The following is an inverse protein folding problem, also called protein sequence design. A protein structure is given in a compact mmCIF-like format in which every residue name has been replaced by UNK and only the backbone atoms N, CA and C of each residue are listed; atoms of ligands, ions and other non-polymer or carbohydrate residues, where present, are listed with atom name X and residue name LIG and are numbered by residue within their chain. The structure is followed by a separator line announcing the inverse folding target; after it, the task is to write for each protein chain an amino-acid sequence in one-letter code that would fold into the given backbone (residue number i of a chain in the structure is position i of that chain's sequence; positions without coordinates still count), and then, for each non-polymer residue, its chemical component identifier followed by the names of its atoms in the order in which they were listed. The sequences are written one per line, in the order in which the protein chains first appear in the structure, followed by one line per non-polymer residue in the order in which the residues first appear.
data_IF_336035051129
#
_entry.id   IF_336035051129
#
_cell.length_a   1.000
_cell.length_b   1.000
_cell.length_c   1.000
_cell.angle_alpha   90.00
_cell.angle_beta   90.00
_cell.angle_gamma   90.00
#
_symmetry.space_group_name_H-M   'P 1'
#
loop_
_entity.id
_entity.type
_entity.pdbx_description
1 polymer ?
#
# COMPACT_ATOMS: atom_id res chain seq x y z
N UNK A 1 -19.56 -9.77 23.05
CA UNK A 1 -18.18 -10.94 23.22
C UNK A 1 -18.73 -12.29 22.94
N UNK A 2 -17.50 -12.36 21.84
CA UNK A 2 -18.37 -14.03 21.13
C UNK A 2 -18.15 -15.06 22.66
N UNK A 3 -18.72 -16.35 22.40
CA UNK A 3 -17.96 -17.47 23.10
C UNK A 3 -17.01 -17.44 22.90
N UNK A 4 -16.09 -17.64 23.65
CA UNK A 4 -14.41 -17.68 23.90
C UNK A 4 -13.67 -19.03 23.41
N UNK A 5 -14.82 -19.84 23.93
CA UNK A 5 -14.41 -21.32 23.90
C UNK A 5 -14.89 -22.69 22.74
N UNK A 6 -15.77 -21.81 21.98
CA UNK A 6 -15.91 -22.86 20.82
C UNK A 6 -14.53 -22.29 19.40
N UNK A 7 -14.32 -21.01 19.63
CA UNK A 7 -13.47 -20.45 18.98
C UNK A 7 -11.89 -21.04 19.57
N UNK A 8 -11.52 -20.90 20.75
CA UNK A 8 -10.35 -21.63 20.76
C UNK A 8 -10.37 -22.59 20.81
N UNK A 9 -10.99 -23.69 20.91
CA UNK A 9 -11.27 -25.13 21.03
C UNK A 9 -10.94 -25.75 19.35
N UNK A 10 -11.25 -24.29 18.55
CA UNK A 10 -11.03 -24.89 16.96
C UNK A 10 -9.81 -24.66 16.80
N UNK A 11 -9.16 -23.16 16.84
CA UNK A 11 -7.87 -22.59 16.45
C UNK A 11 -7.07 -23.20 17.28
N UNK A 12 -6.77 -23.59 18.39
CA UNK A 12 -5.57 -24.17 18.86
C UNK A 12 -5.09 -25.87 18.41
N UNK A 13 -6.00 -26.06 17.58
CA UNK A 13 -5.86 -27.59 16.76
C UNK A 13 -4.07 -27.39 16.03
N UNK A 14 -4.67 -26.19 15.44
CA UNK A 14 -3.65 -25.91 14.02
C UNK A 14 -2.83 -24.83 14.78
N UNK A 15 -2.96 -24.04 15.40
CA UNK A 15 -1.93 -22.92 15.68
C UNK A 15 -1.37 -22.72 16.99
N UNK A 16 -0.37 -21.87 17.17
CA UNK A 16 0.00 -21.43 18.48
C UNK A 16 -1.01 -20.11 18.95
N UNK A 17 -1.59 -19.98 19.52
CA UNK A 17 -1.72 -18.46 20.20
C UNK A 17 -1.20 -17.92 20.93
N UNK A 18 -0.59 -16.35 20.43
CA UNK A 18 0.53 -15.42 21.34
C UNK A 18 -0.61 -14.53 21.19
N UNK A 19 -0.40 -13.65 22.52
CA UNK A 19 -0.79 -12.35 22.46
C UNK A 19 0.23 -11.50 23.19
N UNK A 20 0.54 -10.32 22.28
CA UNK A 20 1.07 -9.69 22.89
C UNK A 20 0.25 -7.64 23.21
N UNK A 21 0.29 -7.21 24.01
CA UNK A 21 -0.40 -6.38 24.99
C UNK A 21 0.10 -4.64 24.50
N UNK A 22 -0.30 -4.02 25.00
CA UNK A 22 0.15 -2.45 24.10
C UNK A 22 -0.89 -1.69 25.17
N UNK A 23 -1.12 -1.60 26.47
CA UNK A 23 -1.32 -0.91 27.19
C UNK A 23 -1.53 0.32 27.65
N UNK A 24 -2.43 1.56 27.24
CA UNK A 24 -2.13 3.07 27.97
C UNK A 24 -1.40 3.12 29.35
N UNK A 25 -2.49 2.37 29.98
CA UNK A 25 -2.29 2.83 31.29
C UNK A 25 -0.70 2.40 31.66
N UNK A 26 -0.28 3.27 32.71
CA UNK A 26 1.12 3.02 33.51
C UNK A 26 0.88 1.91 33.96
N UNK A 27 -0.32 1.71 34.93
CA UNK A 27 -0.34 0.56 36.02
C UNK A 27 -0.44 -0.53 35.15
N UNK A 28 -0.70 -0.71 34.11
CA UNK A 28 -1.31 -1.78 33.56
C UNK A 28 -0.04 -2.15 32.79
N UNK A 29 0.62 -1.23 32.24
CA UNK A 29 2.03 -1.58 31.58
C UNK A 29 2.76 -2.51 31.96
N UNK A 30 2.96 -2.23 33.49
CA UNK A 30 3.70 -2.99 34.73
C UNK A 30 3.42 -4.03 34.66
N UNK A 31 2.18 -4.62 34.18
CA UNK A 31 1.88 -6.06 34.08
C UNK A 31 1.81 -6.84 32.62
N UNK A 32 3.14 -6.07 31.77
CA UNK A 32 2.86 -6.63 30.39
C UNK A 32 4.29 -7.61 30.88
N UNK A 33 4.14 -8.98 30.29
CA UNK A 33 5.65 -9.54 31.32
C UNK A 33 6.49 -9.60 30.27
N UNK A 34 6.38 -9.04 28.92
CA UNK A 34 8.22 -8.46 28.50
C UNK A 34 7.71 -7.64 27.48
N UNK A 35 7.48 -6.04 27.80
CA UNK A 35 7.50 -4.87 27.14
C UNK A 35 8.30 -4.29 26.48
N UNK A 36 9.53 -4.95 26.55
CA UNK A 36 10.55 -4.31 25.85
C UNK A 36 10.32 -5.71 24.35
N UNK A 37 10.33 -6.84 24.72
CA UNK A 37 10.05 -7.81 23.35
C UNK A 37 8.87 -7.31 23.07
N UNK A 38 7.61 -6.64 23.28
CA UNK A 38 6.59 -6.06 22.64
C UNK A 38 7.31 -5.50 21.81
N UNK A 39 7.46 -4.39 22.38
CA UNK A 39 8.36 -3.49 21.24
C UNK A 39 9.18 -3.73 20.07
N UNK A 40 10.30 -4.70 20.16
CA UNK A 40 11.19 -5.14 19.15
C UNK A 40 10.02 -5.86 18.39
N UNK A 41 9.16 -6.32 18.60
CA UNK A 41 8.43 -6.88 17.51
C UNK A 41 7.76 -6.77 16.74
N UNK A 42 6.82 -5.79 17.42
CA UNK A 42 5.99 -4.30 16.87
C UNK A 42 6.98 -3.56 15.86
N UNK A 43 8.24 -3.30 16.12
CA UNK A 43 9.04 -2.83 15.12
C UNK A 43 9.20 -3.32 14.28
N UNK A 44 9.87 -4.73 14.42
CA UNK A 44 10.08 -5.65 13.79
C UNK A 44 8.99 -6.23 12.41
N UNK A 45 7.94 -6.25 12.63
CA UNK A 45 6.81 -6.53 11.98
C UNK A 45 5.90 -5.39 11.37
N UNK A 46 6.59 -4.20 11.57
CA UNK A 46 5.96 -2.72 11.13
C UNK A 46 4.63 -2.52 11.47
N UNK A 47 4.25 -3.05 12.49
CA UNK A 47 2.97 -2.73 13.30
C UNK A 47 2.35 -1.35 13.14
N UNK A 48 1.79 -0.82 12.96
CA UNK A 48 1.28 0.73 13.35
C UNK A 48 0.07 0.77 13.92
N UNK A 49 -0.96 -0.05 13.68
CA UNK A 49 -2.18 0.06 14.38
C UNK A 49 -3.01 -1.44 14.99
N UNK A 50 -3.31 -1.23 15.91
CA UNK A 50 -4.54 -2.33 16.74
C UNK A 50 -6.24 -2.70 16.58
N UNK A 51 -6.61 -3.33 16.39
CA UNK A 51 -5.61 -4.90 16.55
C UNK A 51 -5.11 -5.67 15.13
N UNK A 52 -4.12 -6.47 15.20
CA UNK A 52 -3.46 -6.67 13.80
C UNK A 52 -3.21 -8.10 14.35
N UNK A 53 -3.54 -9.02 13.65
CA UNK A 53 -3.24 -10.44 14.32
C UNK A 53 -1.81 -11.00 12.48
N UNK A 54 -1.41 -11.59 12.70
CA UNK A 54 -0.11 -12.14 12.17
C UNK A 54 -0.25 -13.78 11.79
N UNK A 55 -0.44 -14.30 11.00
CA UNK A 55 0.11 -15.82 10.94
C UNK A 55 0.96 -15.72 9.85
N UNK A 56 1.99 -17.02 10.73
CA UNK A 56 3.53 -16.98 10.80
C UNK A 56 4.11 -18.26 10.98
N UNK A 57 4.94 -18.92 10.48
CA UNK A 57 5.54 -20.14 10.34
C UNK A 57 6.53 -20.15 11.85
N UNK A 58 6.83 -21.50 12.37
CA UNK A 58 7.83 -21.06 13.68
C UNK A 58 8.98 -20.54 13.55
N UNK A 59 9.17 -20.45 12.09
CA UNK A 59 10.95 -19.88 12.12
C UNK A 59 10.72 -17.80 12.44
N UNK A 60 9.50 -17.64 12.58
CA UNK A 60 8.22 -16.28 12.72
C UNK A 60 8.43 -15.50 10.97
N UNK A 61 8.48 -16.14 9.71
CA UNK A 61 8.11 -15.54 8.40
C UNK A 61 6.61 -15.56 8.63
N UNK A 62 6.08 -14.63 8.54
CA UNK A 62 4.93 -14.29 8.27
C UNK A 62 3.86 -14.52 6.67
N UNK A 63 3.31 -15.17 7.00
CA UNK A 63 2.46 -15.67 5.26
C UNK A 63 0.95 -14.81 5.73
N UNK A 64 0.46 -14.20 6.56
CA UNK A 64 -0.44 -13.99 6.74
C UNK A 64 -0.72 -12.77 7.79
N UNK A 65 -1.66 -11.44 7.51
CA UNK A 65 -2.20 -10.26 7.99
C UNK A 65 -3.27 -10.43 8.09
N UNK A 66 -4.29 -10.22 8.88
CA UNK A 66 -5.49 -9.91 9.35
C UNK A 66 -5.70 -8.44 10.57
N UNK A 67 -6.63 -7.84 10.64
CA UNK A 67 -7.30 -7.30 11.61
C UNK A 67 -8.58 -7.26 12.35
N UNK A 68 -9.47 -6.05 12.80
CA UNK A 68 -10.84 -6.26 13.17
C UNK A 68 -12.00 -6.49 11.98
N UNK A 69 -12.54 -7.02 11.34
CA UNK A 69 -13.25 -7.47 10.22
C UNK A 69 -14.84 -7.29 10.24
N UNK A 70 -15.27 -7.35 11.02
CA UNK A 70 -16.86 -7.26 11.85
C UNK A 70 -17.44 -8.61 11.36
N UNK A 71 -16.52 -9.82 11.34
CA UNK A 71 -17.03 -11.21 10.79
C UNK A 71 -17.08 -12.18 12.01
N UNK A 72 -18.38 -13.10 11.57
CA UNK A 72 -18.40 -13.98 12.52
C UNK A 72 -17.10 -14.73 13.14
N UNK A 73 -17.44 -15.42 14.32
CA UNK A 73 -15.96 -16.40 14.58
C UNK A 73 -16.06 -17.26 13.54
N UNK A 74 -16.71 -17.91 13.12
CA UNK A 74 -16.82 -19.12 12.16
C UNK A 74 -16.49 -18.54 11.04
N UNK A 75 -17.33 -17.15 10.35
CA UNK A 75 -16.77 -16.52 9.02
C UNK A 75 -14.51 -16.04 9.62
N UNK A 76 -14.20 -15.55 10.32
CA UNK A 76 -13.04 -15.02 10.74
C UNK A 76 -11.90 -16.76 10.69
N UNK A 77 -12.54 -17.54 11.27
CA UNK A 77 -12.16 -18.92 10.79
C UNK A 77 -11.55 -19.74 10.31
N UNK A 78 -12.67 -19.30 9.02
CA UNK A 78 -12.77 -19.74 7.80
C UNK A 78 -11.58 -19.11 6.81
N UNK A 79 -11.32 -17.43 7.21
CA UNK A 79 -10.65 -16.37 6.52
C UNK A 79 -9.69 -16.91 6.77
N UNK A 80 -9.12 -17.14 8.25
CA UNK A 80 -7.64 -17.68 8.72
C UNK A 80 -6.69 -18.82 7.49
N UNK A 81 -8.19 -19.88 7.88
CA UNK A 81 -7.91 -21.18 6.78
C UNK A 81 -7.30 -20.74 5.84
N UNK A 82 -7.86 -20.03 4.78
CA UNK A 82 -7.84 -19.26 3.65
C UNK A 82 -5.94 -19.17 3.46
N UNK A 83 -6.15 -17.76 3.95
CA UNK A 83 -4.82 -16.95 4.42
C UNK A 83 -3.46 -18.17 4.46
N UNK A 84 -4.12 -18.76 5.62
CA UNK A 84 -3.15 -19.94 5.53
C UNK A 84 -2.70 -20.71 4.02
N UNK A 85 -3.55 -21.02 3.78
CA UNK A 85 -3.37 -21.85 2.58
C UNK A 85 -2.96 -21.21 1.29
N UNK A 86 -3.32 -20.01 1.26
CA UNK A 86 -2.50 -19.26 0.16
C UNK A 86 -1.43 -18.74 0.71
N UNK A 87 -1.23 -17.96 1.91
CA UNK A 87 -0.35 -17.26 2.68
C UNK A 87 0.81 -18.46 2.22
N UNK A 88 0.73 -19.17 3.26
CA UNK A 88 2.33 -20.65 2.76
C UNK A 88 2.44 -20.57 1.21
N UNK A 89 1.87 -21.46 0.63
CA UNK A 89 1.62 -21.07 -1.33
C UNK A 89 2.57 -19.69 -1.18
N UNK A 90 2.09 -18.36 -1.25
CA UNK A 90 3.22 -17.48 -1.68
C UNK A 90 4.05 -17.47 -1.43
N UNK A 91 4.59 -17.09 -0.03
CA UNK A 91 5.57 -17.46 0.90
C UNK A 91 6.90 -18.58 0.23
N UNK A 92 6.25 -19.86 -0.45
CA UNK A 92 6.71 -20.64 -0.79
C UNK A 92 7.51 -20.64 -2.30
N UNK A 93 6.43 -19.89 -3.07
CA UNK A 93 6.63 -19.32 -4.58
C UNK A 93 7.70 -18.17 -3.81
N UNK A 94 7.82 -17.72 -3.07
CA UNK A 94 8.70 -15.98 -2.72
C UNK A 94 10.19 -16.73 -2.60
N UNK A 95 10.21 -17.77 -1.60
CA UNK A 95 11.46 -18.70 -1.45
C UNK A 95 12.03 -19.33 -2.61
N UNK A 96 11.04 -19.95 -3.55
CA UNK A 96 11.94 -20.35 -4.53
C UNK A 96 12.40 -19.46 -5.48
N UNK A 97 11.98 -18.31 -6.07
CA UNK A 97 11.92 -16.92 -6.18
C UNK A 97 13.37 -16.73 -5.96
N UNK A 98 13.72 -16.88 -4.54
CA UNK A 98 15.09 -16.28 -4.40
C UNK A 98 16.50 -17.11 -4.72
N UNK A 99 15.64 -18.51 -3.92
CA UNK A 99 16.65 -19.88 -4.40
C UNK A 99 17.21 -19.95 -6.02
N UNK A 100 16.33 -19.26 -6.75
CA UNK A 100 16.77 -19.44 -8.71
C UNK A 100 17.12 -18.32 -8.99
N UNK A 101 16.99 -16.77 -8.29
CA UNK A 101 18.00 -15.69 -8.55
C UNK A 101 19.17 -15.69 -8.20
N UNK A 102 19.66 -16.63 -7.11
CA UNK A 102 20.92 -16.88 -6.53
C UNK A 102 21.29 -18.18 -7.42
N UNK A 103 20.93 -18.89 -8.05
CA UNK A 103 21.33 -19.94 -9.10
C UNK A 103 21.33 -19.30 -10.75
N UNK A 104 20.20 -18.78 -10.87
CA UNK A 104 20.24 -18.42 -12.61
C UNK A 104 21.37 -17.87 -12.85
N UNK A 105 21.83 -18.27 -13.93
CA UNK A 105 23.02 -17.96 -14.99
C UNK A 105 22.44 -16.07 -15.68
N UNK A 106 21.41 -15.92 -15.84
CA UNK A 106 20.54 -15.22 -16.45
C UNK A 106 20.05 -14.21 -15.28
N UNK A 107 20.47 -13.86 -14.47
CA UNK A 107 19.66 -13.06 -12.97
C UNK A 107 18.20 -12.42 -13.57
N UNK A 108 18.25 -11.69 -14.84
CA UNK A 108 17.47 -10.82 -15.21
C UNK A 108 16.43 -11.63 -15.50
N UNK A 109 16.05 -12.22 -15.88
CA UNK A 109 14.79 -13.43 -16.19
C UNK A 109 14.19 -13.31 -14.44
N UNK A 110 14.56 -13.99 -13.89
CA UNK A 110 14.07 -13.89 -12.66
C UNK A 110 13.87 -12.45 -11.33
N UNK A 111 14.87 -11.69 -12.15
CA UNK A 111 14.32 -10.12 -11.77
C UNK A 111 13.16 -9.79 -11.96
N UNK A 112 12.59 -10.32 -13.37
CA UNK A 112 11.66 -9.69 -14.31
C UNK A 112 10.37 -10.63 -13.38
N UNK A 113 10.39 -11.63 -13.26
CA UNK A 113 9.67 -12.68 -12.72
C UNK A 113 9.50 -12.26 -11.05
N UNK A 114 10.14 -11.74 -10.21
CA UNK A 114 10.04 -10.86 -8.82
C UNK A 114 9.18 -9.53 -9.47
N UNK A 115 9.62 -8.71 -10.08
CA UNK A 115 8.34 -7.62 -10.14
C UNK A 115 7.14 -7.55 -10.51
N UNK A 116 7.12 -8.66 -11.26
CA UNK A 116 6.16 -9.06 -11.93
C UNK A 116 4.97 -9.86 -10.24
N UNK A 117 5.66 -10.70 -9.63
CA UNK A 117 5.37 -10.76 -8.35
C UNK A 117 4.51 -9.76 -7.47
N UNK A 118 5.47 -8.69 -7.58
CA UNK A 118 6.07 -7.92 -6.59
C UNK A 118 4.53 -6.82 -6.43
N UNK A 119 4.25 -6.49 -8.04
CA UNK A 119 3.10 -5.33 -8.82
C UNK A 119 2.12 -6.19 -7.97
N UNK A 120 1.62 -7.53 -7.74
CA UNK A 120 0.28 -8.04 -7.32
C UNK A 120 0.38 -8.26 -5.74
N UNK A 121 1.63 -8.07 -5.16
CA UNK A 121 1.74 -8.25 -3.47
C UNK A 121 0.96 -6.77 -2.97
N UNK A 122 -0.52 -6.88 -2.45
CA UNK A 122 -0.88 -5.97 -1.87
C UNK A 122 -0.75 -5.99 -0.21
N UNK A 123 0.28 -5.50 0.14
CA UNK A 123 1.04 -5.14 1.04
C UNK A 123 1.32 -6.29 1.88
N UNK A 124 1.05 -7.99 1.05
CA UNK A 124 0.91 -9.00 1.44
C UNK A 124 2.80 -9.29 1.86
N UNK A 125 2.69 -10.71 3.05
CA UNK A 125 3.84 -10.83 3.34
C UNK A 125 4.96 -11.53 2.35
N UNK A 126 6.57 -10.89 2.97
CA UNK A 126 7.47 -11.36 2.00
C UNK A 126 7.81 -10.53 0.44
N UNK A 127 6.72 -9.11 0.24
CA UNK A 127 7.27 -8.05 -0.49
C UNK A 127 8.68 -7.56 -0.28
N UNK A 128 9.07 -7.45 0.71
CA UNK A 128 11.00 -7.18 1.15
C UNK A 128 11.50 -7.97 0.55
N UNK A 129 11.44 -9.15 0.35
CA UNK A 129 12.06 -10.48 -0.16
C UNK A 129 12.04 -10.27 -1.89
N UNK A 130 11.25 -9.88 -2.30
CA UNK A 130 11.44 -9.29 -3.71
C UNK A 130 11.55 -8.02 -4.10
N UNK A 131 11.26 -7.21 -3.47
CA UNK A 131 11.85 -5.93 -3.53
C UNK A 131 13.26 -5.90 -3.47
N UNK A 132 13.91 -6.40 -2.74
CA UNK A 132 15.18 -6.83 -2.48
C UNK A 132 15.73 -7.46 -3.79
N UNK A 133 15.16 -8.06 -4.78
CA UNK A 133 15.77 -9.17 -5.41
C UNK A 133 15.29 -7.93 -6.72
N UNK A 134 14.07 -7.11 -7.58
CA UNK A 134 13.47 -6.51 -7.70
C UNK A 134 14.84 -5.10 -8.20
N UNK A 135 15.03 -4.46 -7.16
CA UNK A 135 16.80 -3.95 -6.47
C UNK A 135 17.58 -4.03 -7.20
N UNK A 136 18.30 -5.39 -7.45
CA UNK A 136 19.48 -6.19 -7.96
C UNK A 136 19.75 -6.08 -9.37
N UNK A 137 17.88 -5.68 -9.51
CA UNK A 137 17.80 -5.41 -11.27
C UNK A 137 18.09 -4.21 -11.63
N UNK A 138 18.16 -3.04 -11.28
CA UNK A 138 19.04 -1.80 -11.46
C UNK A 138 20.39 -1.76 -11.61
N UNK A 139 21.04 -2.81 -11.10
CA UNK A 139 22.92 -3.11 -11.35
C UNK A 139 22.58 -3.67 -11.78
N UNK A 140 22.04 -4.64 -12.77
CA UNK A 140 21.86 -5.96 -13.77
C UNK A 140 22.07 -5.00 -15.02
N UNK A 141 20.80 -4.00 -14.84
CA UNK A 141 20.87 -3.36 -16.34
C UNK A 141 21.04 -1.67 -15.85
N UNK A 142 22.34 -1.37 -15.63
CA UNK A 142 22.34 0.24 -15.21
C UNK A 142 21.92 1.57 -16.43
N UNK A 143 22.08 0.88 -18.01
CA UNK A 143 21.75 1.39 -18.89
C UNK A 143 20.43 1.72 -18.94
N UNK A 144 19.41 0.82 -18.40
CA UNK A 144 18.23 0.35 -19.09
C UNK A 144 17.78 -0.30 -20.32
N UNK A 145 18.95 -0.84 -20.86
CA UNK A 145 19.09 -1.62 -22.21
C UNK A 145 17.54 -2.36 -22.48
N UNK A 146 17.24 -3.28 -21.44
CA UNK A 146 16.25 -3.42 -21.34
C UNK A 146 14.76 -3.31 -20.97
N UNK A 147 14.75 -2.15 -21.17
CA UNK A 147 13.55 -1.16 -20.51
C UNK A 147 12.93 -1.67 -19.32
N UNK A 148 13.64 -2.43 -17.89
CA UNK A 148 13.37 -3.14 -17.16
C UNK A 148 12.64 -2.16 -15.92
N UNK A 149 13.24 -0.71 -16.12
CA UNK A 149 13.90 -0.28 -14.77
C UNK A 149 12.37 0.80 -14.31
N UNK A 150 11.51 1.03 -15.88
CA UNK A 150 10.00 1.31 -15.51
C UNK A 150 8.99 0.04 -14.25
N UNK A 151 9.26 -1.32 -15.27
CA UNK A 151 8.44 -2.13 -14.56
C UNK A 151 9.03 -2.36 -12.99
N UNK A 152 10.15 -2.26 -12.81
CA UNK A 152 10.53 -2.27 -11.89
C UNK A 152 10.32 -1.38 -10.67
N UNK A 153 10.39 0.08 -10.95
CA UNK A 153 9.91 1.22 -10.06
C UNK A 153 8.33 1.42 -9.81
N UNK A 154 7.45 0.99 -11.03
CA UNK A 154 5.84 0.58 -10.73
C UNK A 154 5.81 -0.37 -9.90
N UNK A 155 6.41 -1.59 -9.84
CA UNK A 155 6.02 -2.59 -9.10
C UNK A 155 6.71 -2.66 -7.48
N UNK A 156 7.82 -1.41 -7.56
CA UNK A 156 8.01 -0.99 -5.65
C UNK A 156 6.87 0.09 -5.58
N UNK A 157 6.92 1.28 -6.44
CA UNK A 157 6.12 1.79 -5.95
C UNK A 157 4.26 1.32 -5.89
N UNK A 158 4.11 0.57 -6.46
CA UNK A 158 2.77 0.08 -6.46
C UNK A 158 2.32 -1.41 -4.81
N UNK A 159 3.47 -1.77 -4.94
CA UNK A 159 3.59 -2.57 -3.53
C UNK A 159 3.76 -1.77 -2.34
N UNK A 160 3.80 -0.42 -2.16
CA UNK A 160 4.78 0.35 -0.87
C UNK A 160 5.82 -0.07 -0.82
N UNK A 161 6.80 -0.20 -1.53
CA UNK A 161 8.08 -0.72 -1.10
C UNK A 161 9.01 -0.18 -1.67
N UNK A 162 8.90 1.33 -2.12
CA UNK A 162 9.76 1.86 -2.48
C UNK A 162 10.35 2.67 -1.24
N UNK A 163 11.35 3.44 -2.03
CA UNK A 163 12.36 4.71 -1.23
C UNK A 163 12.43 5.69 -1.51
N UNK A 164 13.32 6.98 -1.43
CA UNK A 164 12.85 8.47 -1.63
C UNK A 164 14.11 8.39 -3.14
N UNK A 165 15.18 6.98 -3.32
CA UNK A 165 15.65 7.80 -4.41
C UNK A 165 15.01 6.72 -5.31
N UNK A 166 14.28 5.96 -5.22
CA UNK A 166 13.19 5.28 -6.29
C UNK A 166 12.28 6.35 -6.78
N UNK A 167 11.41 6.94 -5.93
CA UNK A 167 10.92 8.08 -6.42
C UNK A 167 11.25 8.89 -7.07
N UNK A 168 12.51 9.51 -6.72
CA UNK A 168 13.32 10.37 -7.04
C UNK A 168 13.74 9.89 -8.94
N UNK A 169 13.83 8.64 -8.51
CA UNK A 169 14.44 7.60 -9.98
C UNK A 169 12.94 7.76 -11.12
N UNK A 170 11.86 7.44 -10.47
CA UNK A 170 10.93 7.34 -10.88
C UNK A 170 10.27 9.29 -11.70
N UNK A 171 10.80 9.87 -11.14
CA UNK A 171 10.14 11.41 -11.74
C UNK A 171 11.37 11.95 -12.41
N UNK A 172 12.48 11.12 -12.38
CA UNK A 172 13.33 11.64 -13.43
C UNK A 172 13.25 10.96 -14.71
N UNK A 173 12.92 9.52 -14.42
CA UNK A 173 12.47 8.79 -15.98
C UNK A 173 11.00 8.81 -16.85
N UNK A 174 10.13 9.62 -15.94
CA UNK A 174 9.09 10.29 -16.42
C UNK A 174 8.72 11.14 -16.12
N UNK A 175 9.19 12.28 -16.91
CA UNK A 175 8.68 13.84 -16.00
C UNK A 175 7.47 14.34 -17.37
N UNK A 176 7.33 12.95 -18.55
CA UNK A 176 6.11 13.30 -19.10
C UNK A 176 4.83 12.86 -18.93
N UNK A 177 4.96 12.06 -17.62
CA UNK A 177 3.69 10.87 -18.19
C UNK A 177 3.96 9.95 -18.78
N UNK A 178 4.69 9.38 -19.59
CA UNK A 178 4.33 8.31 -20.56
C UNK A 178 4.32 7.00 -20.11
N UNK A 179 4.87 6.94 -18.61
CA UNK A 179 4.26 5.47 -17.80
C UNK A 179 3.25 5.43 -17.15
N UNK A 180 2.87 6.45 -16.79
CA UNK A 180 2.18 6.25 -15.37
C UNK A 180 2.86 6.53 -13.92
N UNK A 181 4.11 6.89 -13.78
CA UNK A 181 4.65 6.69 -12.97
C UNK A 181 5.01 8.17 -12.13
N UNK A 182 4.32 9.52 -12.51
CA UNK A 182 3.61 10.34 -11.73
C UNK A 182 2.95 10.32 -11.35
N UNK A 183 1.75 9.24 -11.64
CA UNK A 183 0.36 8.92 -11.47
C UNK A 183 0.75 8.05 -9.15
N UNK A 184 1.48 7.47 -9.89
CA UNK A 184 2.24 6.60 -8.51
C UNK A 184 2.82 7.38 -7.59
N UNK A 185 3.82 8.12 -8.06
CA UNK A 185 4.52 9.14 -7.29
C UNK A 185 3.76 10.04 -6.53
N UNK A 186 2.85 10.67 -7.21
CA UNK A 186 1.67 11.70 -6.44
C UNK A 186 0.32 10.96 -5.40
N UNK A 187 0.15 9.95 -5.77
CA UNK A 187 -0.16 8.47 -4.81
C UNK A 187 0.19 8.71 -3.26
N UNK A 188 2.00 8.60 -3.66
CA UNK A 188 2.48 8.16 -2.43
C UNK A 188 2.60 9.69 -1.46
N UNK A 189 3.09 10.47 -2.38
CA UNK A 189 2.64 12.00 -1.82
C UNK A 189 1.64 12.22 -1.29
N UNK A 190 0.68 11.80 -1.69
CA UNK A 190 -0.57 12.15 -1.44
C UNK A 190 -0.87 11.29 0.13
N UNK A 191 -0.55 10.46 0.20
CA UNK A 191 -1.11 9.62 1.03
C UNK A 191 0.21 10.20 2.32
N UNK A 192 1.54 10.48 1.93
CA UNK A 192 2.16 11.55 3.14
C UNK A 192 1.62 12.50 3.76
N UNK A 193 0.61 13.03 3.09
CA UNK A 193 0.20 14.94 3.79
C UNK A 193 -0.35 14.56 5.20
N UNK A 194 -0.16 15.44 5.98
CA UNK A 194 0.35 15.38 7.28
C UNK A 194 0.05 16.68 8.07
N UNK A 195 -0.29 17.68 6.98
CA UNK A 195 -0.30 19.10 7.52
C UNK A 195 -1.32 20.07 6.04
N UNK A 196 -1.87 21.09 6.32
CA UNK A 196 -2.07 22.05 6.13
C UNK A 196 -1.29 22.74 4.52
N UNK A 197 0.19 23.37 5.30
CA UNK A 197 0.91 23.82 4.57
C UNK A 197 1.81 22.70 3.17
N UNK A 198 1.44 21.55 3.66
CA UNK A 198 2.13 20.55 2.65
C UNK A 198 0.74 20.42 1.00
N UNK A 199 -0.34 21.25 1.43
CA UNK A 199 -1.39 20.80 0.21
C UNK A 199 -0.96 21.62 -0.89
N UNK A 200 -0.18 22.88 -0.67
CA UNK A 200 -0.11 24.04 -1.79
C UNK A 200 1.28 23.17 -2.59
N UNK A 201 2.16 22.68 -2.21
CA UNK A 201 3.19 21.83 -2.95
C UNK A 201 2.82 20.18 -3.31
N UNK A 202 1.49 20.48 -3.02
CA UNK A 202 1.10 18.99 -4.05
C UNK A 202 0.29 19.19 -4.74
N UNK A 203 -0.51 20.45 -5.02
CA UNK A 203 -1.58 20.77 -5.55
C UNK A 203 -1.12 21.32 -6.85
N UNK A 204 0.59 21.80 -6.99
CA UNK A 204 1.78 22.07 -8.51
C UNK A 204 2.01 20.78 -8.50
N UNK A 205 2.26 20.09 -7.61
CA UNK A 205 3.19 18.40 -8.33
C UNK A 205 1.57 17.67 -9.48
N UNK A 206 0.25 18.11 -8.71
CA UNK A 206 -1.16 17.30 -9.42
C UNK A 206 -1.02 18.63 -10.73
N UNK A 207 -1.41 19.74 -10.52
CA UNK A 207 -1.22 20.29 -11.72
C UNK A 207 -0.46 20.40 -12.99
N UNK A 208 1.00 19.46 -12.60
CA UNK A 208 2.46 19.71 -13.15
C UNK A 208 1.73 18.04 -14.18
N UNK A 209 1.05 16.93 -13.32
CA UNK A 209 0.50 15.47 -14.00
C UNK A 209 -0.25 15.98 -15.09
N UNK A 210 -1.15 16.71 -14.36
CA UNK A 210 -2.37 17.20 -15.58
C UNK A 210 -1.67 17.84 -16.64
N UNK A 211 -0.40 18.78 -16.60
CA UNK A 211 -0.28 19.20 -17.28
C UNK A 211 -0.14 18.65 -18.54
N UNK A 212 0.57 17.45 -18.72
CA UNK A 212 1.03 16.41 -19.19
C UNK A 212 0.28 15.85 -20.42
N UNK A 213 -0.92 16.04 -20.05
CA UNK A 213 -2.44 15.11 -20.39
C UNK A 213 -2.50 13.99 -20.55
N UNK A 214 -1.39 13.13 -19.75
CA UNK A 214 -1.24 11.40 -19.87
C UNK A 214 -2.05 11.09 -19.04
N UNK A 215 -3.01 9.79 -19.07
CA UNK A 215 -3.57 9.54 -17.85
C UNK A 215 -3.66 8.12 -18.20
N UNK A 216 -3.18 7.18 -17.67
CA UNK A 216 -3.31 5.88 -17.38
C UNK A 216 -4.06 5.26 -16.35
N UNK A 217 -4.45 5.50 -15.21
CA UNK A 217 -4.83 4.88 -14.58
C UNK A 217 -6.28 6.43 -14.05
N UNK A 218 -7.59 5.92 -15.12
CA UNK A 218 -8.38 7.26 -14.39
C UNK A 218 -9.40 6.68 -12.82
N UNK A 219 -9.26 5.81 -12.43
CA UNK A 219 -9.77 6.09 -11.29
C UNK A 219 -8.57 7.10 -9.85
N UNK A 220 -7.60 6.33 -10.18
CA UNK A 220 -6.10 7.11 -9.43
C UNK A 220 -5.99 8.41 -9.54
N UNK A 221 -6.64 8.94 -10.98
CA UNK A 221 -6.52 10.46 -11.46
C UNK A 221 -7.44 11.10 -10.70
N UNK A 222 -8.94 10.73 -10.95
CA UNK A 222 -10.71 10.88 -10.58
C UNK A 222 -9.55 11.36 -8.46
N UNK A 223 -9.40 10.13 -8.44
CA UNK A 223 -9.61 10.29 -6.74
C UNK A 223 -8.13 11.55 -6.60
N UNK A 224 -7.38 11.59 -6.80
CA UNK A 224 -6.26 12.79 -6.52
C UNK A 224 -6.97 14.33 -7.18
N UNK A 225 -7.85 14.73 -8.29
CA UNK A 225 -8.36 15.93 -8.97
C UNK A 225 -9.61 15.82 -7.64
N UNK A 226 -10.27 15.11 -7.23
CA UNK A 226 -10.99 15.14 -6.64
C UNK A 226 -10.95 15.35 -4.66
N UNK A 227 -9.59 14.80 -4.54
CA UNK A 227 -8.92 15.30 -3.25
C UNK A 227 -8.50 16.69 -3.14
N UNK A 228 -7.65 17.18 -4.54
CA UNK A 228 -7.33 18.65 -4.74
C UNK A 228 -8.58 19.88 -4.69
N UNK A 229 -9.75 19.14 -5.16
CA UNK A 229 -10.83 20.03 -4.84
C UNK A 229 -11.09 20.39 -3.95
N UNK A 230 -11.12 18.94 -2.92
CA UNK A 230 -11.55 18.79 -1.70
C UNK A 230 -10.99 20.03 -0.81
N UNK A 231 -9.34 19.84 -1.22
CA UNK A 231 -8.48 20.55 -0.47
C UNK A 231 -8.23 22.14 -0.49
N UNK A 232 -8.85 22.53 -1.67
CA UNK A 232 -8.85 24.04 -2.09
C UNK A 232 -10.20 24.45 -1.04
N UNK A 233 -11.29 23.23 -1.25
CA UNK A 233 -12.78 23.91 -0.86
C UNK A 233 -12.93 23.84 0.71
N UNK A 234 -12.07 23.06 1.17
CA UNK A 234 -11.89 22.90 2.50
C UNK A 234 -11.16 23.61 3.71
N UNK A 235 -9.99 24.11 3.33
CA UNK A 235 -8.39 24.00 4.03
C UNK A 235 -7.79 25.28 3.58
N UNK A 236 -8.08 25.43 2.11
CA UNK A 236 -7.16 26.90 1.56
C UNK A 236 -8.07 27.74 0.74
N UNK A 237 -9.50 27.93 1.18
CA UNK A 237 -9.96 28.88 0.74
C UNK A 237 -10.27 29.29 -0.61
N UNK A 238 -9.56 28.27 -1.80
CA UNK A 238 -9.74 28.65 -2.80
C UNK A 238 -10.66 28.24 -3.88
N UNK A 239 -11.68 28.84 -4.03
CA UNK A 239 -13.08 28.78 -4.67
C UNK A 239 -12.64 27.87 -6.18
N UNK A 240 -12.26 29.19 -6.52
CA UNK A 240 -12.05 28.92 -7.77
C UNK A 240 -11.20 27.59 -8.51
N UNK A 241 -10.40 28.07 -7.78
CA UNK A 241 -9.56 26.41 -8.08
C UNK A 241 -9.93 25.11 -7.51
N UNK A 242 -10.94 25.32 -6.54
CA UNK A 242 -11.43 24.43 -6.26
C UNK A 242 -12.50 23.95 -7.17
N UNK A 243 -13.16 24.34 -7.95
CA UNK A 243 -14.28 24.67 -9.36
C UNK A 243 -13.22 23.78 -10.21
N UNK A 244 -12.50 24.18 -10.54
CA UNK A 244 -11.38 23.72 -11.51
C UNK A 244 -10.85 22.03 -11.50
N UNK A 245 -10.92 21.99 -10.46
CA UNK A 245 -10.14 20.42 -10.10
C UNK A 245 -11.53 19.63 -9.31
N UNK A 246 -13.09 20.23 -9.03
CA UNK A 246 -14.11 19.28 -9.51
C UNK A 246 -14.51 19.00 -10.71
N UNK A 247 -14.23 19.92 -11.72
CA UNK A 247 -14.63 19.74 -12.47
C UNK A 247 -14.01 18.53 -13.47
N UNK A 248 -12.19 18.81 -13.58
CA UNK A 248 -11.50 17.59 -13.56
C UNK A 248 -11.87 16.36 -13.43
N UNK A 249 -12.36 16.23 -12.35
CA UNK A 249 -12.55 15.02 -11.09
C UNK A 249 -14.07 14.39 -11.88
N UNK A 250 -14.82 15.44 -12.09
CA UNK A 250 -16.23 15.07 -12.83
C UNK A 250 -15.73 14.17 -14.12
N UNK A 251 -14.90 15.22 -15.05
CA UNK A 251 -14.72 14.90 -16.30
C UNK A 251 -13.82 13.20 -16.95
N UNK A 252 -12.86 12.99 -16.03
CA UNK A 252 -12.09 11.86 -15.96
C UNK A 252 -13.45 10.45 -15.35
N UNK A 253 -14.55 10.88 -14.62
CA UNK A 253 -15.09 9.86 -14.49
C UNK A 253 -14.86 9.34 -12.70
N UNK A 254 -14.77 9.91 -11.88
CA UNK A 254 -14.82 10.07 -10.18
C UNK A 254 -15.99 9.01 -9.97
N UNK A 255 -15.83 8.44 -9.15
CA UNK A 255 -16.70 7.33 -8.18
C UNK A 255 -17.79 8.31 -7.96
N UNK A 256 -19.30 7.85 -7.85
CA UNK A 256 -20.49 8.35 -7.59
C UNK A 256 -20.46 9.09 -6.01
N UNK A 257 -20.11 8.07 -4.91
CA UNK A 257 -19.88 8.70 -3.88
C UNK A 257 -19.07 10.05 -3.30
N UNK A 258 -17.84 10.27 -4.42
CA UNK A 258 -17.64 11.62 -4.82
C UNK A 258 -18.09 12.98 -5.17
N UNK A 259 -19.46 12.33 -6.20
CA UNK A 259 -20.51 13.01 -6.91
C UNK A 259 -21.03 14.48 -6.25
N UNK A 260 -21.46 14.03 -4.79
CA UNK A 260 -22.63 14.97 -4.21
C UNK A 260 -21.31 16.21 -3.75
N UNK A 261 -20.00 15.50 -3.47
CA UNK A 261 -19.36 17.63 -3.05
C UNK A 261 -18.64 17.84 -4.50
N UNK A 262 -18.56 16.83 -5.25
CA UNK A 262 -18.15 18.10 -6.76
C UNK A 262 -19.05 18.75 -6.98
N UNK A 263 -20.42 17.88 -7.57
CA UNK A 263 -21.36 18.99 -7.67
C UNK A 263 -21.89 20.13 -6.69
N UNK A 264 -22.05 19.82 -5.28
CA UNK A 264 -21.23 20.99 -4.38
C UNK A 264 -20.72 22.48 -4.42
N UNK A 265 -19.71 21.76 -5.06
CA UNK A 265 -18.32 22.69 -5.32
C UNK A 265 -18.47 23.42 -6.56
N UNK A 266 -19.15 22.92 -7.86
CA UNK A 266 -19.51 23.18 -8.77
C UNK A 266 -20.33 24.32 -8.54
N UNK A 267 -21.64 24.13 -7.75
CA UNK A 267 -22.99 24.89 -7.81
C UNK A 267 -23.52 24.15 -8.48
N UNK A 268 -23.71 22.75 -8.77
CA UNK A 268 -24.87 22.25 -9.68
C UNK A 268 -25.72 21.34 -9.00
N UNK A 269 -25.72 21.14 -7.57
CA UNK A 269 -26.72 20.75 -7.45
C UNK A 269 -28.05 20.76 -7.60
N UNK A 270 -29.27 20.16 -7.65
CA UNK A 270 -30.34 19.81 -8.00
C UNK A 270 -30.66 20.97 -6.72
N UNK A 271 -31.77 21.84 -7.12
CA UNK A 271 -32.46 22.51 -5.97
C UNK A 271 -34.08 21.44 -5.53
N UNK A 272 -33.18 20.60 -4.37
CA UNK A 272 -34.55 20.17 -3.57
C UNK A 272 -35.57 21.22 -3.20
#
# INVERSE_FOLDING_TARGET
MYEKDAFSANITKDYVLVVLDFPNAEEVKALVPNPERNEELKIKYGITGFPTVLLMTPDGEVFGKSGYTGATPEEYLADVVTKRTEGKAALAKIKMINQEFEAAKDKMVVVKKAAGLLANLDGAPGAETLSAIVRKGFKLDPENKSKFKVDALKALLKSGQNNDAELAMATEMDPANEFGLMEAVLSISMESLGSIEELAPFLEEAAALFATGKVHDKELVGRFWFNSARFCHLYLEMPEEAKVWAQRAKDVGVKDEFMELVNKILGTEDPS
#
